data_IF_094370814640
#
_entry.id   IF_094370814640
#
_cell.length_a   1.000
_cell.length_b   1.000
_cell.length_c   1.000
_cell.angle_alpha   90.00
_cell.angle_beta   90.00
_cell.angle_gamma   90.00
#
_symmetry.space_group_name_H-M   'P 1'
#
loop_
_entity.id
_entity.type
_entity.pdbx_description
1 polymer ?
#
# COMPACT_ATOMS: atom_id res chain seq x y z
N UNK A 1 -5.77 -5.04 -26.14
CA UNK A 1 -6.30 -4.69 -24.48
C UNK A 1 -5.75 -5.73 -23.98
N UNK A 2 -4.40 -5.28 -23.08
CA UNK A 2 -3.60 -6.55 -22.11
C UNK A 2 -4.90 -6.07 -20.74
N UNK A 3 -4.67 -7.87 -20.65
CA UNK A 3 -5.56 -8.02 -19.53
C UNK A 3 -4.95 -7.73 -17.82
N UNK A 4 -5.59 -6.82 -17.36
CA UNK A 4 -4.98 -6.39 -16.16
C UNK A 4 -5.47 -7.92 -15.19
N UNK A 5 -4.74 -8.16 -14.26
CA UNK A 5 -5.24 -8.41 -12.91
C UNK A 5 -4.97 -8.01 -11.78
N UNK A 6 -6.57 -8.61 -11.38
CA UNK A 6 -6.41 -8.39 -9.91
C UNK A 6 -6.20 -9.65 -8.68
N UNK A 7 -5.11 -8.93 -7.75
CA UNK A 7 -4.76 -10.34 -6.76
C UNK A 7 -4.87 -9.76 -5.89
N UNK A 8 -6.19 -10.42 -5.07
CA UNK A 8 -7.09 -9.64 -4.02
C UNK A 8 -6.38 -11.11 -2.97
N UNK A 9 -5.55 -9.85 -1.76
CA UNK A 9 -4.93 -10.51 -0.82
C UNK A 9 -5.94 -10.77 0.17
N UNK A 10 -6.62 -11.79 0.90
CA UNK A 10 -7.34 -12.34 1.11
C UNK A 10 -7.08 -12.91 2.62
N UNK A 11 -6.08 -12.92 3.46
CA UNK A 11 -5.43 -12.57 4.44
C UNK A 11 -4.61 -12.00 4.89
N UNK A 12 -4.49 -11.22 6.27
CA UNK A 12 -2.98 -10.29 6.62
C UNK A 12 -1.95 -10.60 6.76
N UNK A 13 -0.80 -10.22 5.36
CA UNK A 13 0.12 -10.75 5.99
C UNK A 13 0.83 -9.67 7.11
N UNK A 14 1.41 -11.07 7.45
CA UNK A 14 2.02 -10.43 9.08
C UNK A 14 3.72 -11.28 8.80
N UNK A 15 4.37 -10.17 9.80
CA UNK A 15 5.96 -10.84 9.77
C UNK A 15 6.58 -11.39 8.83
N UNK A 16 7.04 -12.29 8.51
CA UNK A 16 7.74 -12.69 7.27
C UNK A 16 6.94 -12.36 6.10
N UNK A 17 5.87 -12.95 6.24
CA UNK A 17 5.47 -13.00 4.99
C UNK A 17 5.13 -11.60 4.47
N UNK A 18 4.67 -10.62 5.53
CA UNK A 18 4.72 -8.55 5.36
C UNK A 18 5.83 -8.42 4.67
N UNK A 19 7.04 -9.35 5.33
CA UNK A 19 8.31 -8.45 4.69
C UNK A 19 8.82 -8.94 3.48
N UNK A 20 8.64 -10.37 3.61
CA UNK A 20 8.81 -10.58 1.41
C UNK A 20 8.12 -9.78 0.95
N UNK A 21 6.65 -9.42 1.04
CA UNK A 21 5.50 -8.54 0.26
C UNK A 21 6.16 -6.84 0.26
N UNK A 22 6.62 -6.73 1.44
CA UNK A 22 6.91 -5.43 1.54
C UNK A 22 8.70 -5.38 0.53
N UNK A 23 9.47 -6.54 0.67
CA UNK A 23 10.67 -6.45 -0.36
C UNK A 23 10.46 -6.37 -1.91
N UNK A 24 9.26 -7.56 -1.91
CA UNK A 24 8.61 -7.37 -3.36
C UNK A 24 8.56 -5.88 -4.30
N UNK A 25 7.51 -5.42 -3.08
CA UNK A 25 7.07 -4.16 -3.71
C UNK A 25 8.28 -2.72 -3.92
N UNK A 26 8.79 -2.95 -2.67
CA UNK A 26 10.41 -1.77 -3.12
C UNK A 26 11.23 -2.46 -4.40
N UNK A 27 11.25 -3.56 -4.38
CA UNK A 27 11.72 -4.30 -5.85
C UNK A 27 11.09 -3.31 -6.79
N UNK A 28 9.57 -3.31 -6.82
CA UNK A 28 9.10 -3.42 -8.31
C UNK A 28 8.56 -2.26 -8.50
N UNK A 29 8.57 -1.38 -7.46
CA UNK A 29 7.46 0.01 -7.60
C UNK A 29 8.29 1.37 -7.08
N UNK A 30 8.15 2.75 -7.83
CA UNK A 30 8.81 3.48 -7.58
C UNK A 30 8.75 4.36 -6.55
N UNK A 31 7.29 4.47 -6.00
CA UNK A 31 6.67 5.43 -5.17
C UNK A 31 5.84 3.98 -4.08
N UNK A 32 5.78 4.87 -3.11
CA UNK A 32 4.65 4.59 -1.99
C UNK A 32 3.85 5.65 -0.83
N UNK A 33 2.79 5.19 -0.49
CA UNK A 33 2.36 6.39 0.30
C UNK A 33 1.96 5.93 1.67
N UNK A 34 1.63 6.92 2.27
CA UNK A 34 1.39 6.92 4.08
C UNK A 34 -0.19 7.84 3.89
N UNK A 35 -0.67 7.76 4.57
CA UNK A 35 -2.24 8.61 4.82
C UNK A 35 -2.63 9.11 6.04
N UNK A 36 -2.65 10.42 6.42
CA UNK A 36 -3.14 10.68 7.60
C UNK A 36 -4.08 11.94 7.56
N UNK A 37 -5.53 11.46 8.23
CA UNK A 37 -6.69 12.20 7.97
C UNK A 37 -6.94 13.63 8.53
N UNK A 38 -7.61 14.30 8.01
CA UNK A 38 -7.02 15.81 8.21
C UNK A 38 -7.29 16.35 9.99
N UNK A 39 -8.66 15.27 10.32
CA UNK A 39 -9.27 15.57 11.63
C UNK A 39 -8.12 14.73 12.82
N UNK A 40 -6.96 13.90 12.63
CA UNK A 40 -6.44 13.08 13.24
C UNK A 40 -5.09 14.06 13.62
N UNK A 41 -5.15 14.21 15.08
CA UNK A 41 -3.79 14.58 16.37
C UNK A 41 -2.81 13.11 15.67
N UNK A 42 -2.38 13.37 14.99
CA UNK A 42 -1.02 12.63 15.18
C UNK A 42 -0.12 12.37 16.41
N UNK A 43 -0.15 11.37 16.49
CA UNK A 43 0.67 10.64 18.11
C UNK A 43 1.99 11.08 17.62
N UNK A 44 3.02 10.65 18.51
CA UNK A 44 4.56 10.99 18.61
C UNK A 44 4.86 10.02 17.96
N UNK A 45 4.17 8.39 17.56
CA UNK A 45 5.15 7.50 16.99
C UNK A 45 4.59 7.53 15.41
N UNK A 46 3.54 8.51 15.45
CA UNK A 46 2.98 8.66 13.28
C UNK A 46 4.24 10.06 13.35
N UNK A 47 4.34 11.08 14.17
CA UNK A 47 5.50 11.93 13.82
C UNK A 47 6.89 11.43 13.89
N UNK A 48 7.10 10.29 14.39
CA UNK A 48 8.60 9.83 14.43
C UNK A 48 8.63 9.05 13.05
N UNK A 49 7.62 8.31 12.46
CA UNK A 49 8.13 7.30 11.35
C UNK A 49 7.69 8.21 9.94
N UNK A 50 6.91 9.70 10.11
CA UNK A 50 6.61 10.23 8.71
C UNK A 50 8.40 11.39 8.67
N UNK A 51 9.18 11.56 10.00
CA UNK A 51 10.42 12.26 10.44
C UNK A 51 11.19 11.17 9.75
N UNK A 52 11.37 9.97 10.28
CA UNK A 52 12.36 8.76 9.68
C UNK A 52 11.74 8.78 8.15
N UNK A 53 10.62 9.22 7.47
CA UNK A 53 10.43 9.23 6.09
C UNK A 53 11.26 10.09 5.68
N UNK A 54 11.57 11.49 6.03
CA UNK A 54 11.23 12.68 5.48
C UNK A 54 12.42 12.87 4.51
N UNK A 55 13.68 12.40 4.52
CA UNK A 55 14.55 12.35 3.36
C UNK A 55 14.13 11.60 1.54
N UNK A 56 12.87 10.79 1.77
CA UNK A 56 12.39 10.12 0.98
C UNK A 56 11.17 10.76 0.48
N UNK A 57 10.85 11.84 1.51
CA UNK A 57 9.32 12.38 1.18
C UNK A 57 9.52 13.20 -0.85
N UNK A 58 8.44 12.82 -1.90
CA UNK A 58 8.31 13.47 -2.72
C UNK A 58 7.64 14.82 -2.72
N UNK A 59 6.22 14.33 -2.19
CA UNK A 59 5.41 15.43 -1.94
C UNK A 59 4.05 15.30 -0.75
N UNK A 60 3.82 16.14 -0.45
CA UNK A 60 2.67 15.79 0.57
C UNK A 60 1.10 16.47 -0.18
N UNK A 61 0.00 15.65 -0.47
CA UNK A 61 -1.23 16.59 -0.97
C UNK A 61 -2.35 16.18 -0.09
N UNK A 62 -3.49 17.61 0.30
CA UNK A 62 -4.71 17.41 0.86
C UNK A 62 -5.39 16.86 -0.44
N UNK A 63 -6.35 15.81 -0.07
CA UNK A 63 -7.12 14.90 -1.03
C UNK A 63 -8.12 14.50 -0.26
N UNK A 64 -9.39 14.11 -0.97
CA UNK A 64 -10.38 13.32 -0.67
C UNK A 64 -10.20 12.06 -1.34
N UNK A 65 -9.25 11.70 -1.96
CA UNK A 65 -9.34 10.13 -2.86
C UNK A 65 -8.03 9.73 -3.13
N UNK A 66 -7.61 8.49 -2.77
CA UNK A 66 -6.36 7.98 -2.78
C UNK A 66 -7.01 6.47 -3.37
N UNK A 67 -5.86 5.43 -4.04
CA UNK A 67 -6.37 4.41 -4.33
C UNK A 67 -6.81 3.37 -3.39
N UNK A 68 -8.40 2.63 -3.26
CA UNK A 68 -9.08 2.01 -2.22
C UNK A 68 -9.78 2.96 -1.70
N UNK A 69 -9.56 4.36 -1.73
CA UNK A 69 -10.79 5.16 -0.50
C UNK A 69 -11.61 6.64 -1.25
N UNK A 70 -12.06 6.91 -1.30
CA UNK A 70 -12.86 8.34 -1.21
C UNK A 70 -13.72 8.61 -0.39
N UNK A 71 -13.22 9.54 0.42
CA UNK A 71 -14.05 10.79 1.53
C UNK A 71 -14.99 11.41 0.93
N UNK A 72 -15.99 11.29 1.79
CA UNK A 72 -17.27 12.43 1.89
C UNK A 72 -17.12 13.31 2.69
N UNK A 73 -17.25 14.05 2.02
CA UNK A 73 -16.36 15.60 2.77
C UNK A 73 -15.75 16.13 3.37
N UNK A 74 -14.49 15.68 3.72
CA UNK A 74 -13.14 14.92 4.17
C UNK A 74 -11.87 15.18 3.49
N UNK A 75 -11.07 15.38 4.12
CA UNK A 75 -10.25 14.99 3.62
C UNK A 75 -9.13 14.81 4.52
N UNK A 76 -7.72 13.82 3.52
CA UNK A 76 -6.22 13.36 4.55
C UNK A 76 -5.41 14.49 3.82
N UNK A 77 -4.23 14.25 4.84
CA UNK A 77 -3.03 14.45 4.03
C UNK A 77 -2.71 12.94 3.41
N UNK A 78 -2.05 12.88 1.85
CA UNK A 78 -1.47 11.75 1.39
C UNK A 78 -0.11 12.35 1.27
N UNK A 79 0.67 11.12 1.92
CA UNK A 79 2.65 11.65 1.78
C UNK A 79 3.14 10.06 0.58
N UNK A 80 3.56 11.03 -0.70
CA UNK A 80 4.18 9.98 -1.67
C UNK A 80 5.76 9.93 -1.17
N UNK A 81 6.23 9.35 -1.57
CA UNK A 81 7.76 9.08 -0.99
C UNK A 81 8.27 8.02 -1.84
N UNK A 82 8.98 8.05 -2.15
CA UNK A 82 10.40 7.20 -3.02
C UNK A 82 10.46 5.83 -2.40
N UNK A 83 10.53 5.06 -3.44
CA UNK A 83 10.54 3.47 -2.72
C UNK A 83 12.02 3.59 -3.37
N UNK A 84 12.69 3.66 -1.77
CA UNK A 84 13.86 3.45 -1.82
C UNK A 84 14.40 2.43 -0.91
N UNK A 85 15.81 1.93 -0.59
CA UNK A 85 16.20 0.94 -0.21
C UNK A 85 16.48 0.90 1.48
N UNK A 86 16.29 2.42 1.48
CA UNK A 86 16.54 2.88 3.19
C UNK A 86 14.98 2.90 3.65
N UNK A 87 14.23 3.83 2.94
CA UNK A 87 12.82 3.73 3.31
C UNK A 87 12.24 2.35 3.32
N UNK A 88 12.57 1.47 2.61
CA UNK A 88 12.39 -0.47 2.60
C UNK A 88 12.83 -0.40 4.44
N UNK A 89 14.02 -0.18 4.71
CA UNK A 89 14.31 -0.90 5.98
C UNK A 89 13.20 -0.11 6.75
N UNK A 90 13.18 0.92 6.94
CA UNK A 90 12.89 1.80 7.69
C UNK A 90 11.10 1.49 7.70
N UNK A 91 10.28 1.22 6.90
CA UNK A 91 9.12 0.72 6.61
C UNK A 91 8.94 -0.89 7.17
N UNK A 92 10.12 -1.57 7.20
CA UNK A 92 9.85 -2.95 7.83
C UNK A 92 10.67 -3.03 9.59
N UNK A 93 10.83 -2.22 9.75
CA UNK A 93 11.19 -1.81 11.29
C UNK A 93 10.10 -1.12 11.69
N UNK A 94 9.49 -0.34 11.47
CA UNK A 94 8.19 0.24 12.10
C UNK A 94 6.65 -0.12 11.53
N UNK A 95 6.76 -1.39 11.33
CA UNK A 95 5.80 -2.30 10.77
C UNK A 95 6.23 -3.72 10.67
N UNK A 96 4.95 -4.91 11.03
CA UNK A 96 5.28 -6.27 10.78
C UNK A 96 3.96 -6.81 10.18
N UNK A 97 2.86 -5.90 9.91
CA UNK A 97 1.79 -6.06 8.83
C UNK A 97 1.33 -5.42 8.08
N UNK A 98 0.36 -5.66 7.59
CA UNK A 98 -0.16 -4.90 6.44
C UNK A 98 -1.42 -4.11 6.59
N UNK A 99 -2.42 -5.04 7.40
CA UNK A 99 -3.19 -4.14 8.16
C UNK A 99 -3.43 -3.30 9.29
N UNK A 100 -3.84 -4.65 10.53
CA UNK A 100 -2.74 -4.03 11.84
C UNK A 100 -1.99 -2.31 12.17
N UNK A 101 -0.76 -2.54 11.43
CA UNK A 101 0.10 -1.65 11.61
C UNK A 101 -0.10 -0.44 10.72
N UNK A 102 -1.12 -0.59 9.86
CA UNK A 102 -1.45 0.79 9.16
C UNK A 102 -3.00 1.58 9.27
N UNK A 103 -3.68 1.14 10.49
CA UNK A 103 -4.88 2.17 10.47
C UNK A 103 -4.54 3.08 11.43
N UNK A 104 -3.69 2.79 11.92
CA UNK A 104 -3.42 4.64 13.23
C UNK A 104 -2.07 4.10 13.53
N UNK A 105 -1.52 5.37 13.76
CA UNK A 105 -1.40 6.73 13.17
C UNK A 105 -1.48 7.30 11.48
N UNK A 106 -0.94 6.40 11.04
CA UNK A 106 -0.95 6.54 9.72
C UNK A 106 -1.44 5.50 9.26
N UNK A 107 -2.05 5.67 7.90
CA UNK A 107 -2.79 4.44 7.28
C UNK A 107 -2.32 4.45 5.44
N UNK A 108 -3.12 3.32 5.39
CA UNK A 108 -3.29 2.80 4.10
C UNK A 108 -2.08 3.26 3.58
N UNK A 109 -0.94 1.64 3.74
CA UNK A 109 0.40 1.92 2.94
C UNK A 109 -0.05 1.08 1.75
N UNK A 110 0.38 1.75 0.44
CA UNK A 110 0.53 1.34 -0.85
C UNK A 110 1.16 1.71 -1.57
N UNK A 111 1.73 1.33 -2.86
CA UNK A 111 2.57 1.21 -3.51
C UNK A 111 2.23 1.52 -5.13
N UNK A 112 3.05 2.24 -6.10
CA UNK A 112 3.06 2.62 -6.96
C UNK A 112 4.07 2.43 -8.19
N UNK A 113 3.80 1.70 -9.35
CA UNK A 113 5.19 1.37 -10.40
C UNK A 113 4.37 1.98 -11.72
N UNK A 114 5.34 3.16 -12.07
CA UNK A 114 5.37 4.30 -13.66
C UNK A 114 4.17 4.92 -12.89
N UNK A 115 3.76 5.33 -12.39
CA UNK A 115 2.66 6.53 -11.46
C UNK A 115 1.19 5.25 -11.57
N UNK A 116 1.25 4.07 -11.69
CA UNK A 116 0.10 2.99 -11.34
C UNK A 116 -0.22 2.68 -9.97
N UNK A 117 -1.09 2.70 -9.63
CA UNK A 117 -1.22 1.87 -8.47
C UNK A 117 -1.27 0.57 -8.93
N UNK A 118 -0.17 -0.45 -7.90
CA UNK A 118 0.33 -1.90 -7.68
C UNK A 118 -0.22 -2.54 -6.49
N UNK A 119 -0.05 -1.93 -5.50
CA UNK A 119 -0.69 -2.52 -4.28
C UNK A 119 -1.07 -0.90 -3.95
N UNK A 120 -2.81 -1.55 -3.44
CA UNK A 120 -3.84 -1.02 -2.73
C UNK A 120 -4.20 -1.49 -1.79
N UNK A 121 -3.81 -1.01 -0.32
CA UNK A 121 -4.67 -1.62 0.97
C UNK A 121 -5.25 -0.32 1.37
N UNK A 122 -6.57 -0.68 2.10
CA UNK A 122 -7.24 0.36 3.03
C UNK A 122 -7.80 -0.36 4.30
N UNK A 123 -6.34 -0.46 5.13
CA UNK A 123 -5.79 -1.29 6.10
C UNK A 123 -7.63 -1.30 7.19
N UNK A 124 -8.24 -0.08 7.34
CA UNK A 124 -9.41 -0.39 8.07
C UNK A 124 -10.59 -0.90 7.75
N UNK A 125 -10.53 -1.50 6.34
CA UNK A 125 -11.31 -2.65 5.92
C UNK A 125 -10.70 -4.33 6.06
N UNK A 126 -9.39 -3.86 6.23
CA UNK A 126 -8.71 -5.29 6.33
C UNK A 126 -8.82 -5.64 4.03
N UNK A 127 -8.78 -4.88 3.49
CA UNK A 127 -8.95 -4.88 2.12
C UNK A 127 -7.88 -4.98 1.21
N UNK A 128 -7.27 -5.30 0.80
CA UNK A 128 -5.98 -4.99 0.30
C UNK A 128 -5.71 -6.34 -1.45
N UNK A 129 -5.18 -5.20 -2.43
CA UNK A 129 -4.60 -6.53 -3.86
C UNK A 129 -3.55 -5.55 -4.59
N UNK A 130 -3.36 -6.30 -5.12
CA UNK A 130 -2.39 -6.13 -5.76
C UNK A 130 -3.27 -6.24 -7.75
N UNK A 131 -2.27 -5.12 -8.21
CA UNK A 131 -2.24 -4.79 -9.76
C UNK A 131 -1.69 -5.09 -10.88
N UNK A 132 -1.79 -6.24 -11.25
CA UNK A 132 -0.43 -6.16 -12.24
C UNK A 132 -1.02 -6.75 -13.59
N UNK A 133 -0.03 -6.75 -15.26
CA UNK A 133 -0.67 -7.26 -16.30
C UNK A 133 0.92 -8.17 -16.43
N UNK A 134 1.73 -8.21 -15.81
CA UNK A 134 2.67 -9.20 -15.75
C UNK A 134 2.93 -10.23 -15.33
N UNK A 135 3.04 -11.12 -16.08
CA UNK A 135 2.85 -13.01 -15.18
C UNK A 135 3.71 -13.33 -14.57
N UNK A 136 5.19 -12.62 -15.47
CA UNK A 136 6.05 -12.95 -14.37
C UNK A 136 6.13 -12.32 -12.67
N UNK A 137 5.53 -11.21 -12.65
CA UNK A 137 5.74 -10.52 -11.52
C UNK A 137 4.11 -11.29 -10.76
N UNK A 138 3.61 -11.55 -11.24
CA UNK A 138 2.11 -12.21 -10.92
C UNK A 138 3.19 -13.82 -9.97
N UNK A 139 3.26 -14.75 -10.57
CA UNK A 139 4.17 -15.33 -10.35
C UNK A 139 5.08 -15.32 -8.85
N UNK A 140 5.64 -13.90 -9.13
CA UNK A 140 6.28 -13.64 -7.65
C UNK A 140 5.70 -13.53 -7.08
N UNK A 141 4.39 -12.98 -6.67
CA UNK A 141 3.14 -12.61 -5.47
C UNK A 141 2.61 -13.78 -5.34
N UNK A 142 2.77 -14.71 -6.26
CA UNK A 142 1.77 -16.03 -5.69
C UNK A 142 2.60 -17.37 -5.31
N UNK A 143 4.07 -16.61 -5.32
CA UNK A 143 4.95 -17.56 -4.33
C UNK A 143 5.90 -17.05 -3.55
N UNK A 144 5.17 -15.79 -3.00
CA UNK A 144 5.68 -15.27 -1.64
C UNK A 144 4.98 -16.34 -0.75
N UNK A 145 6.09 -17.02 0.46
CA UNK A 145 5.80 -18.27 1.56
C UNK A 145 4.81 -17.41 2.07
N UNK A 146 3.58 -18.44 2.67
CA UNK A 146 2.37 -18.00 3.26
C UNK A 146 1.39 -16.59 2.97
N UNK A 147 1.97 -16.20 1.77
CA UNK A 147 0.87 -15.77 1.55
C UNK A 147 -0.24 -15.99 1.00
N UNK A 148 -1.53 -15.52 1.51
CA UNK A 148 -2.81 -15.93 0.77
C UNK A 148 -3.53 -15.10 0.01
N UNK A 149 -3.21 -15.52 -1.00
CA UNK A 149 -3.98 -14.07 -2.42
C UNK A 149 -4.59 -15.44 -3.42
N UNK A 150 -5.41 -14.40 -4.30
CA UNK A 150 -6.32 -15.13 -5.36
C UNK A 150 -6.46 -14.15 -6.23
N UNK A 151 -6.25 -15.07 -7.50
CA UNK A 151 -6.74 -13.95 -9.25
C UNK A 151 -8.01 -13.94 -8.79
N UNK A 152 -8.52 -12.18 -8.69
CA UNK A 152 -9.86 -12.03 -8.81
C UNK A 152 -10.73 -12.39 -9.84
N UNK A 153 -12.19 -12.87 -9.51
CA UNK A 153 -13.35 -12.55 -10.76
C UNK A 153 -13.60 -11.78 -11.15
N UNK A 154 -14.48 -11.70 -12.06
CA UNK A 154 -15.02 -10.26 -13.07
C UNK A 154 -15.64 -9.53 -12.11
N UNK A 155 -16.58 -9.57 -10.99
CA UNK A 155 -17.01 -9.05 -10.19
C UNK A 155 -16.04 -7.80 -8.98
N UNK A 156 -14.81 -8.53 -8.73
CA UNK A 156 -14.21 -7.51 -7.98
C UNK A 156 -13.56 -6.98 -8.79
N UNK A 157 -12.98 -7.08 -10.05
CA UNK A 157 -12.39 -6.27 -11.07
C UNK A 157 -12.94 -4.90 -11.65
N UNK A 158 -14.66 -5.09 -11.58
CA UNK A 158 -15.41 -3.90 -11.01
C UNK A 158 -15.06 -2.56 -10.43
N UNK A 159 -14.86 -2.98 -9.06
CA UNK A 159 -14.97 -2.23 -8.21
C UNK A 159 -13.37 -1.84 -7.62
N UNK A 160 -12.35 -2.56 -8.62
CA UNK A 160 -10.49 -1.71 -8.61
C UNK A 160 -10.41 -1.31 -9.55
N UNK A 161 -11.36 -1.04 -11.11
CA UNK A 161 -11.73 -0.34 -12.34
C UNK A 161 -11.94 1.33 -11.99
N UNK A 162 -12.41 1.70 -10.59
CA UNK A 162 -12.33 2.61 -10.22
C UNK A 162 -11.05 3.92 -10.30
N UNK A 163 -9.85 2.89 -10.36
CA UNK A 163 -8.76 3.52 -9.63
C UNK A 163 -7.38 2.94 -11.02
#
# INVERSE_FOLDING_TARGET
>A
MYRRYVIDITSEPKNDVYRHLIDLAFDLCDRFTLVVHEETKLDDKGKSILEKLNDHLIEMKKQSEWPGTILCDQFAYVYYYRASPEAREIIKEVSNSLYSSWIWPLEDLSFYKNGKPWLVNTAHENISYILSDDESEIDRIMNIEGLKARKASGAFKTLSNWY
#
